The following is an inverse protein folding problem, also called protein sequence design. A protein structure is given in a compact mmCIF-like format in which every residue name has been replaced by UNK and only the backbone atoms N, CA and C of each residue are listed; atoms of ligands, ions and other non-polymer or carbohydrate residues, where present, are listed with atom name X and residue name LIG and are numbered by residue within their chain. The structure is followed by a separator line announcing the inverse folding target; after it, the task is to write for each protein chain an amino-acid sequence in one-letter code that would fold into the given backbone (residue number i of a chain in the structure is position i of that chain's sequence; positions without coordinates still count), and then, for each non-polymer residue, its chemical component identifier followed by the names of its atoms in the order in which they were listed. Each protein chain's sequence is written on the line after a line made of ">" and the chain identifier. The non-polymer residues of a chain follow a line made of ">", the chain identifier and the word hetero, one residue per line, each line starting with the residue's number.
data_IF_250059028052
#
_entry.id   IF_250059028052
#
_cell.length_a   1.000
_cell.length_b   1.000
_cell.length_c   1.000
_cell.angle_alpha   90.00
_cell.angle_beta   90.00
_cell.angle_gamma   90.00
#
_symmetry.space_group_name_H-M   'P 1'
#
loop_
_entity.id
_entity.type
_entity.pdbx_description
1 polymer ?
#
# COMPACT_ATOMS: atom_id res chain seq x y z
N UNK A 1 -6.07 11.91 6.33
CA UNK A 1 -5.30 10.95 6.82
C UNK A 1 -5.33 9.34 6.45
N UNK A 2 -4.84 8.67 6.68
CA UNK A 2 -4.95 7.45 5.66
C UNK A 2 -6.12 6.67 5.69
N UNK A 3 -7.02 6.70 6.60
CA UNK A 3 -8.51 6.09 6.99
C UNK A 3 -9.21 6.89 6.42
N UNK A 4 -9.17 8.04 5.82
CA UNK A 4 -9.79 8.93 5.09
C UNK A 4 -9.74 8.85 3.96
N UNK A 5 -8.45 8.79 2.86
CA UNK A 5 -8.16 7.73 1.56
C UNK A 5 -8.72 6.97 1.04
N UNK A 6 -8.94 6.20 1.97
CA UNK A 6 -9.23 4.63 2.20
C UNK A 6 -10.59 4.70 2.76
N UNK A 7 -11.68 5.38 2.87
CA UNK A 7 -12.48 5.62 3.24
C UNK A 7 -13.83 4.67 2.82
N UNK A 8 -13.59 4.47 1.54
CA UNK A 8 -14.72 3.86 0.59
C UNK A 8 -14.53 2.19 1.34
N UNK A 9 -13.69 1.56 1.51
CA UNK A 9 -13.23 0.06 2.03
C UNK A 9 -13.58 0.22 3.64
N UNK A 10 -14.17 0.96 4.35
CA UNK A 10 -14.32 1.17 5.73
C UNK A 10 -15.65 -0.62 6.17
N UNK A 11 -14.73 -1.00 6.85
CA UNK A 11 -15.35 -2.19 7.25
C UNK A 11 -16.00 -2.93 6.13
N UNK A 12 -15.23 -3.13 4.99
CA UNK A 12 -15.43 -4.05 3.85
C UNK A 12 -14.61 -5.46 4.38
N UNK A 13 -15.70 -6.85 4.12
CA UNK A 13 -14.79 -8.45 4.99
C UNK A 13 -13.85 -8.86 4.14
N UNK A 14 -12.85 -8.10 3.12
CA UNK A 14 -11.85 -8.67 2.19
C UNK A 14 -10.67 -8.22 2.34
N UNK A 15 -9.79 -8.46 1.52
CA UNK A 15 -8.73 -6.91 1.40
C UNK A 15 -8.40 -5.72 1.40
N UNK A 16 -9.62 -5.10 0.97
CA UNK A 16 -9.62 -3.58 0.87
C UNK A 16 -9.72 -3.22 2.13
N UNK A 17 -11.05 -3.02 2.62
CA UNK A 17 -11.13 -3.24 3.86
C UNK A 17 -10.08 -3.88 4.92
N UNK A 18 -9.65 -4.81 4.90
CA UNK A 18 -7.82 -5.32 5.39
C UNK A 18 -6.92 -3.89 5.22
N UNK A 19 -6.45 -3.86 4.17
CA UNK A 19 -6.28 -2.13 3.84
C UNK A 19 -6.65 -1.03 4.62
N UNK A 20 -7.93 -0.68 4.63
CA UNK A 20 -8.09 0.23 5.45
C UNK A 20 -7.72 -0.10 7.31
N UNK A 21 -7.65 -1.07 7.43
CA UNK A 21 -7.87 -1.42 8.87
C UNK A 21 -6.23 -0.38 9.18
N UNK A 22 -5.04 -1.41 8.07
CA UNK A 22 -3.72 -0.94 8.80
C UNK A 22 -3.89 0.34 8.62
N UNK A 23 -4.47 1.59 7.67
CA UNK A 23 -4.49 2.73 7.44
C UNK A 23 -4.93 3.77 8.92
N UNK A 24 -6.24 2.73 9.12
CA UNK A 24 -6.59 3.34 10.67
C UNK A 24 -5.42 2.86 11.51
N UNK A 25 -4.69 1.95 11.61
CA UNK A 25 -3.59 1.49 12.86
C UNK A 25 -2.53 2.97 12.76
N UNK A 26 -2.05 3.04 11.64
CA UNK A 26 -1.14 3.78 11.03
C UNK A 26 -1.49 5.46 11.77
N UNK A 27 -2.60 6.10 11.34
CA UNK A 27 -3.48 7.56 11.63
C UNK A 27 -3.20 7.15 13.64
N UNK A 28 -3.67 6.09 13.84
CA UNK A 28 -3.82 6.24 15.29
C UNK A 28 -1.82 6.12 15.79
N UNK A 29 -1.22 5.85 15.34
CA UNK A 29 0.18 5.28 15.66
C UNK A 29 0.83 7.00 15.94
N UNK A 30 0.54 7.70 14.27
CA UNK A 30 0.86 8.65 14.55
C UNK A 30 -0.01 10.25 15.36
N UNK A 31 -1.01 9.37 16.10
CA UNK A 31 -1.03 10.18 17.35
C UNK A 31 -0.55 9.95 18.67
N UNK A 32 0.67 9.33 18.62
CA UNK A 32 1.22 8.69 19.71
C UNK A 32 2.60 9.10 19.86
N UNK A 33 3.26 9.90 21.28
CA UNK A 33 4.27 9.55 21.38
C UNK A 33 5.66 9.31 20.94
N UNK A 34 5.32 7.71 20.26
CA UNK A 34 6.20 6.25 19.85
C UNK A 34 6.81 7.10 18.83
N UNK A 35 8.32 6.94 19.22
CA UNK A 35 9.57 7.33 18.82
C UNK A 35 9.76 6.67 17.45
N UNK A 36 9.70 5.10 17.67
CA UNK A 36 10.72 4.22 16.71
C UNK A 36 9.20 4.20 15.52
N UNK A 37 9.48 3.26 14.71
CA UNK A 37 9.21 3.85 13.11
C UNK A 37 8.37 2.45 13.24
N UNK A 38 8.68 1.40 13.55
CA UNK A 38 9.10 -0.70 13.09
C UNK A 38 7.67 -0.82 12.99
N UNK A 39 6.44 -0.23 14.18
CA UNK A 39 5.14 -1.21 13.76
C UNK A 39 4.32 -0.08 12.69
N UNK A 40 5.03 1.59 12.95
CA UNK A 40 4.01 1.80 11.52
C UNK A 40 4.71 1.56 10.10
N UNK A 41 5.72 1.31 10.19
CA UNK A 41 6.32 0.83 9.03
C UNK A 41 5.66 -0.82 8.43
N UNK A 42 5.49 -1.42 9.78
CA UNK A 42 4.64 -2.81 9.40
C UNK A 42 2.99 -2.38 8.61
N UNK A 43 2.71 -1.77 9.45
CA UNK A 43 1.22 -1.55 8.88
C UNK A 43 0.92 -0.29 7.82
N UNK A 44 2.30 0.10 7.24
CA UNK A 44 2.57 1.06 5.96
C UNK A 44 2.47 -0.14 4.79
N UNK A 45 4.16 -1.36 4.98
CA UNK A 45 3.49 -2.10 3.81
C UNK A 45 2.60 -2.83 4.07
N UNK A 46 2.12 -3.25 4.98
CA UNK A 46 0.82 -4.50 4.86
C UNK A 46 -0.94 -3.55 4.05
N UNK A 47 -0.52 -2.43 4.07
CA UNK A 47 -1.75 -0.98 3.90
C UNK A 47 -1.51 -1.03 2.24
N UNK A 48 -0.19 -0.76 1.59
CA UNK A 48 -0.10 -0.90 0.17
C UNK A 48 0.34 -2.40 -0.22
N UNK A 49 0.86 -3.28 0.87
CA UNK A 49 0.62 -4.76 -0.32
C UNK A 49 -0.75 -5.11 -0.43
N UNK A 50 -1.83 -5.10 0.51
CA UNK A 50 -3.24 -5.72 0.52
C UNK A 50 -4.04 -4.08 -0.60
N UNK A 51 -3.65 -3.17 -0.67
CA UNK A 51 -3.71 -2.26 -1.78
C UNK A 51 -4.05 -2.98 -3.23
N UNK A 52 -2.66 -3.52 -3.25
CA UNK A 52 -2.11 -4.17 -4.55
C UNK A 52 -2.37 -5.45 -4.76
N UNK A 53 -2.70 -5.96 -3.95
CA UNK A 53 -3.41 -7.41 -4.43
C UNK A 53 -4.64 -7.09 -4.12
N UNK A 54 -5.49 -6.23 -3.86
CA UNK A 54 -6.88 -5.90 -4.19
C UNK A 54 -7.55 -5.48 -5.55
N UNK A 55 -6.17 -4.48 -6.16
CA UNK A 55 -6.06 -4.18 -7.22
C UNK A 55 -5.99 -5.40 -8.23
N UNK A 56 -5.57 -6.26 -7.86
CA UNK A 56 -5.39 -7.37 -9.03
C UNK A 56 -5.87 -8.37 -8.84
N UNK A 57 -6.55 -8.59 -7.88
CA UNK A 57 -8.32 -9.59 -7.76
C UNK A 57 -8.85 -8.89 -8.33
N UNK A 58 -9.54 -7.56 -8.00
CA UNK A 58 -10.64 -7.35 -8.88
C UNK A 58 -10.36 -6.35 -10.16
N UNK A 59 -9.25 -6.36 -10.79
CA UNK A 59 -8.86 -4.99 -11.87
C UNK A 59 -8.17 -6.14 -12.54
N UNK A 60 -7.35 -7.09 -12.64
CA UNK A 60 -6.80 -7.64 -13.82
C UNK A 60 -7.59 -8.42 -14.65
N UNK A 61 -7.15 -9.07 -15.51
CA UNK A 61 -7.63 -10.73 -15.76
C UNK A 61 -8.21 -11.46 -15.74
N UNK A 62 -6.91 -12.06 -14.92
CA UNK A 62 -7.30 -13.28 -13.81
C UNK A 62 -7.67 -13.74 -12.61
N UNK A 63 -7.82 -12.34 -12.00
CA UNK A 63 -8.11 -11.63 -10.35
C UNK A 63 -7.37 -12.88 -9.59
N UNK A 64 -5.87 -12.52 -10.15
CA UNK A 64 -4.82 -13.10 -9.08
C UNK A 64 -3.16 -12.77 -8.91
N UNK A 65 -3.37 -12.72 -7.86
CA UNK A 65 -2.07 -12.33 -7.23
C UNK A 65 -1.09 -13.31 -6.94
N UNK A 66 0.26 -12.85 -7.14
CA UNK A 66 1.42 -13.69 -6.81
C UNK A 66 1.51 -13.98 -5.30
N UNK A 67 2.10 -15.00 -4.50
CA UNK A 67 2.71 -14.99 -2.88
C UNK A 67 3.58 -14.51 -2.56
N UNK A 68 3.59 -13.28 -2.97
CA UNK A 68 4.70 -12.48 -2.58
C UNK A 68 4.44 -11.26 -1.37
N UNK A 69 5.53 -11.08 -0.64
CA UNK A 69 5.24 -9.42 0.42
C UNK A 69 6.18 -8.59 -0.30
N UNK A 70 6.93 -8.73 -1.50
CA UNK A 70 7.51 -7.53 -2.30
C UNK A 70 6.92 -6.53 -3.15
N UNK A 71 6.86 -5.64 -2.44
CA UNK A 71 6.03 -4.21 -2.95
C UNK A 71 6.41 -3.73 -4.51
N UNK A 72 7.59 -4.11 -4.74
CA UNK A 72 8.07 -4.30 -6.01
C UNK A 72 7.73 -4.51 -7.03
N UNK A 73 7.80 -6.14 -6.73
CA UNK A 73 7.27 -7.09 -7.19
C UNK A 73 5.63 -6.18 -7.76
N UNK A 74 4.65 -6.77 -6.64
CA UNK A 74 3.07 -6.47 -6.89
C UNK A 74 3.17 -5.49 -7.80
N UNK A 75 3.63 -4.20 -7.66
CA UNK A 75 3.68 -2.92 -8.40
C UNK A 75 3.89 -3.50 -10.08
N UNK A 76 4.87 -4.20 -10.28
CA UNK A 76 5.04 -5.03 -11.48
C UNK A 76 4.13 -5.93 -12.04
N UNK A 77 3.11 -7.08 -11.33
CA UNK A 77 1.76 -7.31 -11.70
C UNK A 77 0.98 -6.49 -12.08
N UNK A 78 0.43 -5.48 -11.21
CA UNK A 78 -0.48 -4.25 -11.56
C UNK A 78 -0.81 -3.51 -12.75
N UNK A 79 1.09 -3.44 -12.85
CA UNK A 79 1.63 -2.47 -14.36
C UNK A 79 1.18 -3.92 -15.39
N UNK A 80 1.64 -5.17 -15.44
CA UNK A 80 1.67 -5.65 -16.27
C UNK A 80 0.06 -6.57 -16.56
N UNK A 81 -0.75 -6.74 -15.66
CA UNK A 81 -1.73 -7.45 -15.96
C UNK A 81 -3.37 -6.28 -15.41
N UNK A 82 -2.97 -5.30 -15.24
CA UNK A 82 -4.41 -3.97 -15.37
C UNK A 82 -3.70 -3.25 -16.12
N UNK A 83 -5.05 -2.03 -16.48
CA UNK A 83 -4.79 -0.73 -16.91
C UNK A 83 -3.88 0.06 -16.21
N UNK A 84 -3.81 0.03 -15.09
CA UNK A 84 -2.39 1.27 -14.13
C UNK A 84 -1.34 1.11 -15.24
N UNK A 85 -0.33 2.56 -15.26
CA UNK A 85 0.10 2.72 -15.82
C UNK A 85 1.19 4.06 -14.96
N UNK A 86 2.33 3.81 -14.42
CA UNK A 86 3.28 4.86 -13.93
C UNK A 86 4.55 4.77 -14.11
N UNK A 87 5.47 5.60 -13.65
CA UNK A 87 6.98 5.37 -14.09
C UNK A 87 7.50 4.71 -12.90
N UNK A 88 7.62 3.33 -13.16
CA UNK A 88 7.59 1.96 -12.02
C UNK A 88 9.08 2.14 -11.13
N UNK A 89 10.45 2.78 -11.83
CA UNK A 89 11.68 3.26 -11.92
C UNK A 89 11.77 4.00 -10.57
N UNK A 90 10.49 5.11 -10.49
CA UNK A 90 10.65 6.32 -9.56
C UNK A 90 10.08 5.81 -8.22
N UNK A 91 9.65 4.48 -8.01
CA UNK A 91 9.10 4.00 -6.60
C UNK A 91 10.15 2.75 -6.33
N UNK A 92 10.42 1.98 -7.17
CA UNK A 92 11.31 0.73 -6.96
C UNK A 92 12.35 0.67 -5.24
N UNK A 93 13.30 1.62 -5.78
CA UNK A 93 13.85 1.94 -4.47
C UNK A 93 12.97 2.00 -3.27
N UNK A 94 11.81 2.66 -2.89
CA UNK A 94 11.37 3.29 -1.28
C UNK A 94 10.17 1.77 -1.46
N UNK A 95 9.88 1.31 -2.33
CA UNK A 95 9.19 -0.03 -2.48
C UNK A 95 10.03 -1.06 -1.35
N UNK A 96 11.09 -1.09 -1.98
CA UNK A 96 11.99 -2.09 -1.34
C UNK A 96 12.81 -1.91 -0.21
N UNK A 97 12.86 -0.07 0.55
CA UNK A 97 13.03 -0.13 1.85
C UNK A 97 11.91 0.08 3.15
N UNK A 98 10.80 0.02 1.81
CA UNK A 98 9.52 -0.41 3.34
C UNK A 98 9.13 -1.69 3.26
N UNK A 99 9.44 -2.76 2.18
CA UNK A 99 9.64 -4.19 2.13
C UNK A 99 10.61 -4.39 3.74
N UNK A 100 11.79 -3.97 3.81
CA UNK A 100 13.07 -4.05 4.15
C UNK A 100 12.94 -4.05 5.97
N UNK A 101 12.56 -2.54 5.80
CA UNK A 101 11.89 -2.11 6.72
C UNK A 101 10.93 -3.30 7.85
N UNK A 102 9.78 -3.86 7.34
CA UNK A 102 8.65 -4.86 7.54
C UNK A 102 9.21 -5.86 7.77
N UNK A 103 10.19 -6.15 7.19
CA UNK A 103 10.66 -7.60 7.40
C UNK A 103 12.19 -7.64 8.96
N UNK A 104 12.42 -6.65 8.78
CA UNK A 104 13.21 -6.53 9.94
C UNK A 104 12.72 -6.25 11.48
N UNK A 105 11.39 -5.62 11.21
CA UNK A 105 10.72 -5.11 12.19
C UNK A 105 10.86 -5.96 13.30
N UNK A 106 10.29 -7.28 13.18
CA UNK A 106 10.19 -8.48 14.01
C UNK A 106 11.53 -9.08 14.36
N UNK A 107 12.95 -8.55 13.85
CA UNK A 107 14.33 -9.31 14.22
C UNK A 107 14.75 -8.23 15.02
N UNK A 108 14.38 -7.12 15.36
CA UNK A 108 15.00 -6.17 16.66
C UNK A 108 16.67 -5.39 16.09
N UNK A 109 16.50 -5.17 15.02
CA UNK A 109 17.59 -4.63 14.32
C UNK A 109 17.73 -2.96 14.52
N UNK A 110 18.00 -1.75 14.29
CA UNK A 110 18.27 -0.95 14.20
C UNK A 110 17.74 -0.47 12.50
N UNK A 111 16.62 -0.12 12.85
CA UNK A 111 15.58 0.44 12.12
C UNK A 111 16.20 1.71 11.46
N UNK A 112 16.66 1.72 9.78
CA UNK A 112 16.72 3.01 9.39
C UNK A 112 15.20 3.88 9.04
N UNK A 113 14.89 4.58 10.32
CA UNK A 113 13.23 5.10 10.78
C UNK A 113 13.51 6.40 9.41
N UNK A 114 14.51 7.26 9.11
CA UNK A 114 14.86 7.77 8.28
C UNK A 114 14.75 7.57 6.92
N UNK A 115 15.22 6.71 6.49
CA UNK A 115 14.74 6.01 5.27
C UNK A 115 13.47 5.43 5.38
N UNK A 116 12.70 4.68 5.58
CA UNK A 116 11.50 4.78 5.69
C UNK A 116 10.64 5.54 5.88
N UNK A 117 11.07 6.99 6.67
CA UNK A 117 9.64 7.84 6.58
C UNK A 117 10.49 8.85 4.85
N UNK A 118 11.42 8.81 4.60
CA UNK A 118 11.81 9.58 3.09
C UNK A 118 10.92 8.54 2.18
N UNK A 119 11.08 6.56 2.21
CA UNK A 119 10.34 5.89 1.36
C UNK A 119 9.10 6.01 1.30
N UNK A 120 7.68 6.47 2.16
CA UNK A 120 6.65 6.86 2.80
C UNK A 120 6.48 8.15 1.75
N UNK A 121 6.93 9.20 1.72
CA UNK A 121 6.69 10.65 0.92
C UNK A 121 6.86 9.74 -0.58
N UNK A 122 7.52 8.92 -1.18
CA UNK A 122 7.85 9.15 -2.43
C UNK A 122 6.53 7.67 -2.53
N UNK A 123 6.26 6.72 -1.70
CA UNK A 123 4.95 5.71 -1.88
C UNK A 123 4.11 6.44 -1.86
N UNK A 124 3.46 7.54 -0.62
CA UNK A 124 2.48 8.31 -0.77
C UNK A 124 1.73 8.69 -2.31
N UNK A 125 3.19 9.09 -2.84
CA UNK A 125 2.69 9.71 -4.56
C UNK A 125 1.86 8.32 -5.17
N UNK A 126 2.58 7.45 -5.18
CA UNK A 126 2.11 5.96 -5.76
C UNK A 126 0.67 5.75 -5.48
N UNK A 127 0.57 5.88 -4.17
CA UNK A 127 -0.62 5.44 -3.32
C UNK A 127 -1.75 6.55 -3.65
N UNK A 128 -1.78 7.83 -3.98
CA UNK A 128 -2.60 8.37 -4.62
C UNK A 128 -2.65 8.05 -6.09
N UNK A 129 -2.24 7.89 -6.77
CA UNK A 129 -2.20 7.47 -8.36
C UNK A 129 -2.51 6.36 -8.58
N UNK A 130 -2.61 5.20 -7.14
CA UNK A 130 -3.58 4.04 -7.61
C UNK A 130 -4.59 4.39 -6.70
N UNK A 131 -5.26 4.71 -5.75
CA UNK A 131 -6.55 5.45 -5.23
C UNK A 131 -7.12 6.18 -6.66
N UNK A 132 -6.58 7.15 -7.34
CA UNK A 132 -7.17 7.71 -8.57
C UNK A 132 -7.69 6.59 -9.46
N UNK A 133 -6.70 5.42 -9.36
CA UNK A 133 -6.79 4.38 -10.69
C UNK A 133 -8.24 3.68 -10.02
N UNK A 134 -8.02 3.24 -8.81
CA UNK A 134 -8.90 2.62 -7.98
C UNK A 134 -10.48 3.46 -8.55
N UNK A 135 -10.56 4.63 -8.26
CA UNK A 135 -11.93 5.20 -8.16
C UNK A 135 -12.57 5.55 -9.93
N UNK A 136 -11.54 5.61 -10.39
CA UNK A 136 -11.77 5.86 -11.78
C UNK A 136 -12.79 4.81 -12.80
N UNK A 137 -12.86 3.58 -12.07
CA UNK A 137 -13.51 2.39 -12.83
C UNK A 137 -14.76 2.48 -11.75
N UNK A 138 -14.91 3.23 -10.47
CA UNK A 138 -16.16 2.97 -9.73
C UNK A 138 -17.33 4.56 -10.53
N UNK A 139 -17.08 5.24 -11.35
CA UNK A 139 -17.54 5.93 -11.92
C UNK A 139 -18.30 5.55 -13.17
N UNK A 140 -17.67 4.63 -14.12
CA UNK A 140 -18.29 3.87 -15.16
C UNK A 140 -19.05 2.85 -14.16
N UNK A 141 -19.18 2.18 -13.66
CA UNK A 141 -20.14 1.15 -13.10
C UNK A 141 -21.24 1.66 -12.34
N UNK A 142 -21.23 3.33 -12.19
CA UNK A 142 -22.66 3.87 -11.51
C UNK A 142 -23.37 4.73 -12.70
N UNK A 143 -22.66 4.77 -14.14
CA UNK A 143 -22.88 5.82 -15.31
C UNK A 143 -23.37 5.03 -16.36
N UNK A 144 -23.46 3.33 -16.11
CA UNK A 144 -23.98 2.72 -16.86
C UNK A 144 -25.00 1.78 -16.57
#
# INVERSE_FOLDING_TARGET
>A
MYQDKLNKFKNIENLAGKCWEHAVAIDVLKSTEIKDCSIECFHYQQMIELFFKHLLETKSQFGSYSKTHKLQRLLEEVITNTKFKTNKTGYFMALQVITVCAEEYRYNFLLDCNGYRQGVIICDRLLNELLEFENQEFEIKIGS
#
